data_IF_657340905431
#
_entry.id   IF_657340905431
#
_cell.length_a   1.000
_cell.length_b   1.000
_cell.length_c   1.000
_cell.angle_alpha   90.00
_cell.angle_beta   90.00
_cell.angle_gamma   90.00
#
_symmetry.space_group_name_H-M   'P 1'
#
loop_
_entity.id
_entity.type
_entity.pdbx_description
1 polymer ?
#
# COMPACT_ATOMS: atom_id res chain seq x y z
N UNK A 1 -18.27 18.32 -2.52
CA UNK A 1 -17.56 16.83 -1.54
C UNK A 1 -18.14 16.34 0.18
N UNK A 2 -18.29 15.12 0.11
CA UNK A 2 -19.40 14.93 1.58
C UNK A 2 -18.64 15.39 2.69
N UNK A 3 -19.08 16.43 3.88
CA UNK A 3 -18.56 16.86 4.53
C UNK A 3 -18.02 15.54 5.55
N UNK A 4 -18.65 15.10 5.61
CA UNK A 4 -18.73 13.85 6.65
C UNK A 4 -17.41 12.73 5.86
N UNK A 5 -17.69 12.40 4.84
CA UNK A 5 -16.23 11.85 4.51
C UNK A 5 -14.77 12.08 4.70
N UNK A 6 -15.02 13.38 4.36
CA UNK A 6 -13.37 14.50 4.72
C UNK A 6 -13.18 14.23 6.31
N UNK A 7 -14.13 14.13 6.86
CA UNK A 7 -13.71 14.16 8.36
C UNK A 7 -13.65 12.96 9.07
N UNK A 8 -14.15 11.26 8.28
CA UNK A 8 -13.53 10.18 8.20
C UNK A 8 -11.87 10.51 8.05
N UNK A 9 -11.58 10.99 6.88
CA UNK A 9 -10.07 11.17 6.71
C UNK A 9 -9.57 11.99 7.59
N UNK A 10 -9.58 12.70 8.16
CA UNK A 10 -9.04 14.57 9.16
C UNK A 10 -8.98 12.89 10.45
N UNK A 11 -9.96 12.71 10.63
CA UNK A 11 -9.73 12.07 12.25
C UNK A 11 -8.70 10.49 11.82
N UNK A 12 -9.09 10.00 10.90
CA UNK A 12 -7.58 8.95 10.68
C UNK A 12 -6.32 9.61 10.21
N UNK A 13 -6.41 10.88 9.91
CA UNK A 13 -4.28 11.41 10.04
C UNK A 13 -4.76 11.72 11.78
N UNK A 14 -5.61 12.12 12.54
CA UNK A 14 -5.29 12.47 13.83
C UNK A 14 -4.59 11.38 14.57
N UNK A 15 -5.56 10.06 13.99
CA UNK A 15 -4.98 9.05 14.93
C UNK A 15 -3.81 8.30 14.33
N UNK A 16 -3.48 8.26 13.15
CA UNK A 16 -1.82 8.01 12.37
C UNK A 16 -0.68 9.00 12.97
N UNK A 17 -0.77 10.08 13.51
CA UNK A 17 -0.15 11.27 14.30
C UNK A 17 0.08 11.06 15.45
N UNK A 18 -1.05 10.22 16.11
CA UNK A 18 -1.31 10.20 17.27
C UNK A 18 -0.52 8.72 17.28
N UNK A 19 -0.82 7.37 16.80
CA UNK A 19 0.20 6.45 16.94
C UNK A 19 1.39 6.85 16.04
N UNK A 20 2.21 7.56 15.04
CA UNK A 20 3.54 7.91 14.69
C UNK A 20 3.42 8.97 14.78
N UNK A 21 3.97 9.70 16.03
CA UNK A 21 4.46 11.40 16.15
C UNK A 21 5.82 11.89 15.30
N UNK A 22 6.00 10.98 14.35
CA UNK A 22 7.30 11.96 13.75
C UNK A 22 6.52 11.46 12.47
N UNK A 23 5.27 11.18 12.07
CA UNK A 23 4.99 10.86 10.59
C UNK A 23 4.51 12.42 10.07
N UNK A 24 4.86 12.43 9.18
CA UNK A 24 4.82 13.56 7.95
C UNK A 24 4.03 12.91 6.76
N UNK A 25 3.34 14.08 6.08
CA UNK A 25 2.67 14.18 4.65
C UNK A 25 3.32 14.98 3.88
N UNK A 26 3.97 14.66 3.11
CA UNK A 26 4.70 15.51 2.21
C UNK A 26 4.09 15.07 -0.03
N UNK A 27 3.36 15.90 -0.08
CA UNK A 27 3.19 16.22 -1.50
C UNK A 27 4.52 15.67 -2.34
N UNK A 28 4.92 14.39 -3.50
CA UNK A 28 5.84 14.07 -3.95
C UNK A 28 6.51 15.29 -5.01
N UNK A 29 5.45 16.17 -5.39
CA UNK A 29 5.81 17.29 -6.34
C UNK A 29 6.44 18.21 -5.55
N UNK A 30 6.71 18.29 -4.28
CA UNK A 30 7.32 19.02 -3.14
C UNK A 30 8.81 18.56 -2.98
N UNK A 31 8.93 17.33 -3.15
CA UNK A 31 9.86 15.92 -2.34
C UNK A 31 11.02 16.24 -3.79
N UNK A 32 12.36 16.60 -3.59
CA UNK A 32 13.65 16.36 -4.19
C UNK A 32 13.95 15.27 -4.42
N UNK A 33 13.39 14.10 -2.96
CA UNK A 33 14.23 12.81 -3.09
C UNK A 33 13.43 12.16 -3.77
N UNK A 34 11.62 12.52 -3.76
CA UNK A 34 11.02 11.72 -4.37
C UNK A 34 11.36 11.55 -6.10
N UNK A 35 11.67 13.17 -6.69
CA UNK A 35 12.27 13.50 -7.87
C UNK A 35 13.34 12.11 -8.39
N UNK A 36 14.36 12.24 -7.39
CA UNK A 36 15.59 11.24 -8.02
C UNK A 36 15.09 10.11 -7.53
N UNK A 37 14.69 9.83 -6.57
CA UNK A 37 13.65 8.53 -6.71
C UNK A 37 13.01 8.28 -7.98
N UNK A 38 12.11 8.75 -9.02
CA UNK A 38 11.39 8.86 -9.84
C UNK A 38 12.69 8.55 -11.19
N UNK A 39 13.50 9.45 -11.30
CA UNK A 39 14.55 9.37 -12.36
C UNK A 39 15.04 8.05 -12.51
N UNK A 40 15.54 7.50 -11.09
CA UNK A 40 16.32 6.04 -11.20
C UNK A 40 15.68 5.13 -11.07
N UNK A 41 14.56 5.16 -10.69
CA UNK A 41 12.68 3.70 -11.24
C UNK A 41 12.76 3.98 -12.99
N UNK A 42 12.86 5.36 -13.05
CA UNK A 42 12.59 5.38 -14.68
C UNK A 42 13.97 4.56 -15.58
N UNK A 43 14.98 4.90 -14.88
CA UNK A 43 16.30 4.30 -15.69
C UNK A 43 16.27 2.89 -15.64
N UNK A 44 15.92 2.05 -14.07
CA UNK A 44 16.62 1.20 -13.77
C UNK A 44 14.80 0.14 -14.67
N UNK A 45 14.11 0.57 -15.07
CA UNK A 45 13.23 -0.53 -14.96
C UNK A 45 12.95 0.11 -16.39
N UNK A 46 13.74 0.88 -17.32
CA UNK A 46 13.26 1.55 -18.87
C UNK A 46 12.07 1.72 -19.01
N UNK A 47 11.83 2.64 -17.92
CA UNK A 47 10.54 3.83 -18.25
C UNK A 47 9.32 3.11 -17.48
N UNK A 48 9.10 1.91 -17.16
CA UNK A 48 8.33 1.12 -17.20
C UNK A 48 7.65 1.56 -15.52
N UNK A 49 8.27 2.25 -14.62
CA UNK A 49 7.64 2.68 -13.29
C UNK A 49 7.41 4.10 -13.78
N UNK A 50 7.06 4.84 -14.56
CA UNK A 50 6.81 6.39 -15.02
C UNK A 50 5.62 7.16 -13.86
N UNK A 51 4.72 5.92 -13.44
CA UNK A 51 3.85 6.32 -12.92
C UNK A 51 3.79 6.56 -11.04
N UNK A 52 5.12 6.16 -10.70
CA UNK A 52 5.77 6.15 -9.45
C UNK A 52 5.08 8.18 -9.10
N UNK A 53 5.16 9.08 -9.46
CA UNK A 53 4.92 10.13 -8.91
C UNK A 53 3.07 10.82 -8.83
N UNK A 54 2.58 10.11 -9.56
CA UNK A 54 1.22 10.30 -9.96
C UNK A 54 -0.42 9.41 -9.89
N UNK A 55 0.35 8.26 -8.99
CA UNK A 55 -0.42 7.25 -8.57
C UNK A 55 -0.12 6.61 -7.88
N UNK A 56 0.88 6.40 -7.05
CA UNK A 56 1.45 5.70 -5.75
C UNK A 56 1.26 6.37 -4.54
N UNK A 57 0.76 5.88 -3.57
CA UNK A 57 1.03 6.62 -2.38
C UNK A 57 2.61 5.50 -1.90
N UNK A 58 3.49 6.35 -1.47
CA UNK A 58 4.94 5.77 -0.41
C UNK A 58 4.89 5.61 0.44
N UNK A 59 5.27 5.34 1.63
CA UNK A 59 5.90 5.27 2.60
C UNK A 59 7.50 5.40 2.59
N UNK A 60 7.84 6.08 3.28
CA UNK A 60 9.57 6.11 3.43
C UNK A 60 9.79 6.67 4.76
N UNK A 61 10.65 5.99 5.27
CA UNK A 61 10.59 6.10 6.71
C UNK A 61 9.21 6.38 7.82
N UNK A 62 9.12 7.54 8.17
CA UNK A 62 8.34 8.56 8.94
C UNK A 62 7.24 9.18 8.05
N UNK A 63 7.71 9.47 6.71
CA UNK A 63 7.18 10.34 6.16
C UNK A 63 6.12 9.50 4.55
N UNK A 64 4.91 9.83 4.93
CA UNK A 64 4.25 9.26 3.67
C UNK A 64 4.29 10.96 2.50
N UNK A 65 4.84 9.67 1.12
CA UNK A 65 4.43 10.62 0.65
C UNK A 65 3.28 10.95 -1.05
N UNK A 66 2.63 11.55 -1.13
CA UNK A 66 1.42 11.49 -1.33
C UNK A 66 1.16 11.92 -2.97
N UNK A 67 0.49 11.36 -3.97
CA UNK A 67 0.92 11.47 -5.23
C UNK A 67 0.16 13.11 -5.40
N UNK A 68 0.75 13.64 -6.98
CA UNK A 68 -0.09 15.09 -7.18
C UNK A 68 -1.66 14.54 -7.26
N UNK A 69 -2.56 15.85 -6.86
CA UNK A 69 -4.00 15.98 -6.98
C UNK A 69 -4.73 15.20 -5.61
N UNK A 70 -4.08 14.85 -4.71
CA UNK A 70 -4.10 14.23 -3.33
C UNK A 70 -5.69 14.81 -2.61
N UNK A 71 -5.92 16.35 -2.86
CA UNK A 71 -6.71 16.82 -2.61
C UNK A 71 -7.95 16.57 -3.16
N UNK A 72 -8.16 16.22 -4.37
CA UNK A 72 -8.73 15.37 -5.90
C UNK A 72 -9.46 14.17 -5.49
N UNK A 73 -9.09 13.17 -4.69
CA UNK A 73 -8.87 12.06 -4.53
C UNK A 73 -10.87 11.98 -3.41
N UNK A 74 -11.15 10.56 -3.45
CA UNK A 74 -12.47 10.06 -2.25
C UNK A 74 -11.71 10.25 -1.06
N UNK A 75 -12.17 10.90 -0.17
CA UNK A 75 -11.59 10.69 0.95
C UNK A 75 -11.37 9.76 1.79
N UNK A 76 -12.86 8.05 1.46
CA UNK A 76 -12.88 6.88 1.97
C UNK A 76 -11.65 6.06 0.98
N UNK A 77 -11.52 6.62 0.13
CA UNK A 77 -10.57 5.91 -0.96
C UNK A 77 -8.95 6.24 -0.44
N UNK A 78 -8.80 7.56 0.13
CA UNK A 78 -7.72 8.13 1.03
C UNK A 78 -7.81 7.03 2.08
N UNK A 79 -8.51 6.99 3.35
CA UNK A 79 -8.31 6.44 3.84
C UNK A 79 -7.84 4.74 3.96
N UNK A 80 -8.74 4.04 2.70
CA UNK A 80 -8.53 2.64 2.76
C UNK A 80 -7.03 2.54 2.07
N UNK A 81 -6.08 3.74 1.03
CA UNK A 81 -4.92 3.03 0.71
C UNK A 81 -4.18 3.94 2.28
N UNK A 82 -4.44 4.33 3.28
CA UNK A 82 -3.68 5.01 4.24
C UNK A 82 -3.76 4.20 5.21
N UNK A 83 -4.81 3.38 5.53
CA UNK A 83 -4.89 1.89 6.53
C UNK A 83 -3.55 0.88 5.95
N UNK A 84 -3.85 0.56 4.76
CA UNK A 84 -2.62 -0.08 3.85
C UNK A 84 -1.17 0.34 4.36
N UNK A 85 -1.01 1.46 4.32
CA UNK A 85 0.45 1.85 4.09
C UNK A 85 0.94 2.23 6.04
N UNK A 86 -0.22 2.13 7.22
CA UNK A 86 -0.48 2.12 8.33
C UNK A 86 -0.12 0.69 8.77
N UNK A 87 0.15 -0.10 8.26
CA UNK A 87 0.54 -1.64 8.19
C UNK A 87 2.20 -1.71 8.21
N UNK A 88 2.39 -1.43 6.77
CA UNK A 88 3.92 -0.76 6.85
C UNK A 88 4.55 -0.02 7.65
N UNK A 89 4.06 0.98 8.18
CA UNK A 89 4.82 2.20 9.08
C UNK A 89 4.90 0.87 10.42
N UNK A 90 3.92 0.01 11.26
CA UNK A 90 4.03 -0.79 12.29
C UNK A 90 5.00 -2.26 11.56
N UNK A 91 5.30 -2.46 10.43
CA UNK A 91 5.92 -3.67 10.27
C UNK A 91 7.49 -3.22 10.03
N UNK A 92 7.44 -1.37 9.80
CA UNK A 92 8.82 -1.14 10.06
C UNK A 92 9.16 -0.80 11.76
N UNK A 93 8.36 -0.31 12.93
CA UNK A 93 8.78 -0.56 13.99
C UNK A 93 8.64 -2.04 14.38
N UNK A 94 8.54 -3.03 14.16
CA UNK A 94 8.52 -4.06 14.21
C UNK A 94 10.11 -4.78 13.64
N UNK A 95 10.47 -4.85 12.43
CA UNK A 95 11.68 -5.26 12.05
C UNK A 95 12.54 -4.22 11.98
N UNK A 96 12.53 -3.12 11.85
CA UNK A 96 13.63 -1.92 11.89
C UNK A 96 13.80 -1.87 10.42
N UNK A 97 14.43 -0.24 10.56
CA UNK A 97 14.46 -0.27 9.19
C UNK A 97 15.68 -0.76 8.42
N UNK A 98 16.55 -1.44 9.05
CA UNK A 98 17.46 -2.66 8.33
C UNK A 98 16.71 -3.81 8.21
N UNK A 99 16.20 -4.63 8.74
CA UNK A 99 15.46 -5.62 8.27
C UNK A 99 14.35 -5.37 7.55
N UNK A 100 13.71 -4.34 7.34
CA UNK A 100 12.99 -3.89 6.18
C UNK A 100 13.85 -3.63 4.77
N UNK A 101 15.06 -3.27 4.78
CA UNK A 101 16.12 -2.91 4.13
C UNK A 101 16.42 -4.63 3.54
N UNK A 102 16.62 -5.15 4.33
CA UNK A 102 17.19 -6.70 3.62
C UNK A 102 15.67 -7.25 3.02
N UNK A 103 14.90 -7.02 3.43
CA UNK A 103 13.64 -7.60 2.59
C UNK A 103 12.94 -7.04 1.33
N UNK A 104 13.02 -5.64 1.18
CA UNK A 104 12.79 -5.14 -0.15
C UNK A 104 13.79 -4.79 -0.91
N UNK A 105 15.34 -4.84 -0.53
CA UNK A 105 16.22 -4.25 -1.51
C UNK A 105 17.30 -5.33 -2.23
N UNK A 106 16.93 -6.55 -1.92
CA UNK A 106 17.61 -7.75 -2.45
C UNK A 106 16.82 -8.20 -3.48
N UNK A 107 16.68 -7.45 -4.53
CA UNK A 107 15.55 -7.18 -5.50
C UNK A 107 16.98 -7.90 -7.20
N UNK A 108 17.20 -8.83 -7.86
CA UNK A 108 16.31 -9.99 -7.69
C UNK A 108 17.01 -11.26 -7.95
N UNK A 109 16.17 -11.99 -6.64
CA UNK A 109 16.92 -13.26 -6.23
C UNK A 109 17.11 -13.65 -5.05
N UNK A 110 16.54 -14.50 -4.02
CA UNK A 110 16.52 -15.80 -4.81
C UNK A 110 14.35 -15.79 -4.48
N UNK A 111 13.61 -16.34 -4.63
CA UNK A 111 11.98 -16.76 -4.78
C UNK A 111 12.44 -16.70 -3.42
N UNK A 112 12.97 -16.85 -2.04
CA UNK A 112 12.54 -17.36 -0.48
C UNK A 112 12.37 -15.67 -0.23
N UNK A 113 12.96 -14.85 -0.58
CA UNK A 113 12.55 -13.24 0.30
C UNK A 113 12.03 -12.49 -0.77
N UNK A 114 11.51 -12.73 -2.05
CA UNK A 114 10.15 -12.72 -2.52
C UNK A 114 9.06 -12.58 -1.74
N UNK A 115 9.20 -14.17 -1.28
CA UNK A 115 8.15 -14.69 -0.27
C UNK A 115 8.00 -13.55 0.87
N UNK A 116 8.89 -13.05 1.64
CA UNK A 116 9.17 -12.30 2.61
C UNK A 116 8.43 -11.24 2.19
N UNK A 117 8.67 -10.51 1.37
CA UNK A 117 7.71 -9.24 0.44
C UNK A 117 6.79 -9.50 0.70
N UNK A 118 5.89 -10.47 -0.05
CA UNK A 118 4.48 -10.64 -0.55
C UNK A 118 3.92 -11.13 0.84
N UNK A 119 4.59 -11.79 1.79
CA UNK A 119 4.19 -11.78 3.16
C UNK A 119 3.39 -10.38 3.98
N UNK A 120 4.44 -9.31 3.37
CA UNK A 120 4.34 -8.02 4.26
C UNK A 120 3.36 -7.33 3.35
N UNK A 121 3.18 -7.63 2.24
CA UNK A 121 2.19 -6.82 1.32
C UNK A 121 0.63 -7.57 1.28
N UNK A 122 0.76 -8.94 1.89
CA UNK A 122 -0.21 -9.71 2.39
C UNK A 122 -1.15 -8.79 3.62
N UNK A 123 -0.29 -8.57 4.57
CA UNK A 123 -0.63 -8.04 6.02
C UNK A 123 -1.31 -7.13 5.54
N UNK A 124 -0.65 -6.03 4.56
CA UNK A 124 -1.41 -4.91 4.10
C UNK A 124 -2.58 -4.77 3.55
N UNK A 125 -2.46 -5.81 2.73
CA UNK A 125 -4.26 -5.83 2.18
C UNK A 125 -4.77 -6.57 2.84
N UNK A 126 -4.72 -7.44 3.69
CA UNK A 126 -5.86 -7.91 4.52
C UNK A 126 -6.21 -6.49 5.54
N UNK A 127 -5.54 -6.00 5.68
CA UNK A 127 -6.44 -4.69 5.90
C UNK A 127 -6.55 -3.74 5.58
N UNK A 128 -6.41 -3.21 3.46
CA UNK A 128 -7.41 -2.97 3.08
C UNK A 128 -8.31 -3.52 2.77
N UNK A 129 -8.57 -4.94 2.66
CA UNK A 129 -9.99 -5.97 2.70
C UNK A 129 -11.15 -5.84 3.84
N UNK A 130 -10.66 -5.02 4.94
CA UNK A 130 -11.23 -4.85 6.41
C UNK A 130 -11.75 -3.04 6.44
N UNK A 131 -10.66 -2.17 5.83
CA UNK A 131 -11.14 -1.16 5.15
C UNK A 131 -12.09 -0.95 4.56
N UNK A 132 -12.30 -1.80 3.10
CA UNK A 132 -12.91 -1.28 2.09
C UNK A 132 -14.59 -2.45 2.21
N UNK A 133 -14.59 -3.53 3.66
CA UNK A 133 -15.88 -3.88 4.40
C UNK A 133 -16.36 -2.84 5.23
N UNK A 134 -15.41 -1.89 6.04
CA UNK A 134 -15.96 -1.05 6.74
C UNK A 134 -16.47 0.04 6.15
N UNK A 135 -16.07 0.73 4.92
CA UNK A 135 -16.10 1.86 4.93
C UNK A 135 -16.82 2.09 3.54
N UNK A 136 -16.90 0.75 3.02
CA UNK A 136 -17.71 0.72 1.33
C UNK A 136 -18.69 -0.64 1.36
N UNK A 137 -18.51 -1.32 2.85
CA UNK A 137 -19.73 -2.50 2.59
C UNK A 137 -18.89 -3.93 1.91
N UNK A 138 -20.06 -4.82 2.55
CA UNK A 138 -19.04 -6.43 2.35
C UNK A 138 -19.23 -6.44 0.68
N UNK A 139 -20.49 -5.92 0.17
CA UNK A 139 -20.59 -6.18 -1.55
C UNK A 139 -19.22 -5.66 -2.37
N UNK A 140 -18.63 -4.32 -1.47
CA UNK A 140 -17.39 -3.97 -2.18
C UNK A 140 -15.93 -4.17 -2.39
N UNK A 141 -16.10 -5.34 -1.10
CA UNK A 141 -14.80 -6.15 -0.67
C UNK A 141 -15.18 -7.71 -1.77
N UNK A 142 -16.07 -8.00 -1.80
CA UNK A 142 -15.84 -9.26 -2.29
C UNK A 142 -16.61 -8.91 -4.01
N UNK A 143 -15.89 -7.42 -4.56
CA UNK A 143 -15.94 -7.30 -5.70
C UNK A 143 -14.91 -7.93 -6.57
N UNK A 144 -15.06 -8.38 -7.76
CA UNK A 144 -14.53 -8.95 -8.88
C UNK A 144 -13.42 -7.98 -9.62
N UNK A 145 -13.79 -7.01 -9.58
CA UNK A 145 -12.88 -5.48 -9.55
C UNK A 145 -12.20 -5.92 -8.58
N UNK A 146 -12.10 -5.37 -7.61
CA UNK A 146 -11.15 -5.50 -6.38
C UNK A 146 -10.54 -6.47 -5.90
N UNK A 147 -10.84 -7.78 -6.36
CA UNK A 147 -9.98 -8.96 -6.65
C UNK A 147 -8.66 -8.98 -7.54
N UNK A 148 -9.31 -8.55 -8.99
CA UNK A 148 -8.33 -8.70 -10.03
C UNK A 148 -7.60 -7.48 -9.90
N UNK A 149 -7.52 -6.51 -9.27
CA UNK A 149 -6.61 -5.25 -8.90
C UNK A 149 -5.64 -5.57 -7.77
N UNK A 150 -6.08 -6.44 -6.57
CA UNK A 150 -4.81 -6.57 -5.95
C UNK A 150 -4.20 -7.85 -6.64
N UNK A 151 -4.60 -8.96 -7.04
CA UNK A 151 -3.65 -9.64 -7.50
C UNK A 151 -3.12 -9.31 -8.68
N UNK A 152 -3.30 -8.45 -9.44
CA UNK A 152 -2.36 -7.97 -10.90
C UNK A 152 -0.98 -6.84 -9.92
N UNK A 153 -1.12 -6.25 -8.67
CA UNK A 153 -0.41 -5.84 -8.13
C UNK A 153 0.82 -6.67 -7.51
N UNK A 154 0.67 -8.15 -6.83
CA UNK A 154 1.21 -8.99 -7.04
C UNK A 154 2.16 -9.65 -8.47
N UNK A 155 1.43 -10.09 -8.94
CA UNK A 155 1.60 -10.97 -10.32
C UNK A 155 2.76 -10.21 -11.21
N UNK A 156 2.33 -8.73 -11.75
CA UNK A 156 2.52 -7.55 -12.70
C UNK A 156 3.78 -7.04 -12.51
N UNK A 157 4.27 -6.33 -13.62
CA UNK A 157 5.73 -5.64 -13.85
C UNK A 157 5.35 -4.08 -13.03
N UNK A 158 4.29 -4.05 -12.82
CA UNK A 158 3.78 -2.84 -12.01
C UNK A 158 4.76 -2.71 -10.16
N UNK A 159 5.18 -3.97 -9.79
CA UNK A 159 5.84 -4.17 -8.47
C UNK A 159 7.24 -4.91 -9.28
N UNK A 160 7.28 -5.66 -9.93
CA UNK A 160 8.57 -6.09 -10.43
C UNK A 160 8.41 -7.40 -9.92
N UNK A 161 7.40 -8.22 -10.42
CA UNK A 161 6.79 -9.47 -10.54
C UNK A 161 6.83 -10.35 -9.14
N UNK A 162 6.40 -9.32 -8.12
CA UNK A 162 6.79 -9.81 -7.24
C UNK A 162 6.85 -10.93 -6.32
N UNK A 163 5.14 -11.78 -7.25
CA UNK A 163 4.98 -13.24 -6.48
C UNK A 163 4.28 -13.74 -8.25
N UNK A 164 4.83 -14.35 -8.83
CA UNK A 164 4.22 -14.72 -10.24
C UNK A 164 3.88 -15.81 -10.48
N UNK A 165 3.22 -16.40 -8.72
CA UNK A 165 2.59 -18.07 -9.05
C UNK A 165 0.86 -17.24 -8.19
N UNK A 166 0.23 -16.71 -9.44
CA UNK A 166 -1.25 -16.20 -9.30
C UNK A 166 -1.87 -17.06 -8.23
N UNK A 167 -1.52 -18.67 -8.43
CA UNK A 167 -2.54 -19.29 -6.98
C UNK A 167 -2.78 -18.99 -5.93
N UNK A 168 -1.33 -18.89 -6.02
CA UNK A 168 -0.96 -18.74 -3.96
C UNK A 168 -1.92 -17.12 -3.78
N UNK A 169 -1.86 -16.25 -4.30
CA UNK A 169 -2.42 -14.96 -4.17
C UNK A 169 -3.74 -15.38 -4.29
N UNK A 170 -4.31 -15.94 -5.20
CA UNK A 170 -5.62 -16.08 -4.87
C UNK A 170 -6.23 -16.86 -4.14
N UNK A 171 -5.71 -18.24 -3.46
CA UNK A 171 -5.24 -19.01 -2.47
C UNK A 171 -5.25 -18.15 -0.78
N UNK A 172 -4.81 -17.35 -0.53
CA UNK A 172 -4.22 -16.10 0.33
C UNK A 172 -5.70 -15.38 0.28
N UNK A 173 -6.47 -14.30 -1.14
CA UNK A 173 -7.18 -13.75 -1.00
C UNK A 173 -8.22 -14.26 -0.39
N UNK A 174 -8.91 -15.61 -0.95
CA UNK A 174 -9.89 -16.51 -0.63
C UNK A 174 -9.81 -16.62 0.96
N UNK A 175 -8.71 -16.74 1.70
CA UNK A 175 -8.01 -16.98 3.30
C UNK A 175 -8.47 -16.05 3.66
N UNK A 176 -8.06 -14.87 3.25
CA UNK A 176 -8.10 -13.45 3.97
C UNK A 176 -9.67 -12.80 3.82
N UNK A 177 -10.50 -12.91 2.91
CA UNK A 177 -11.78 -12.43 3.01
C UNK A 177 -12.50 -13.70 3.79
N UNK A 178 -12.57 -15.09 4.09
CA UNK A 178 -12.88 -16.11 4.70
C UNK A 178 -12.37 -15.74 6.52
N UNK A 179 -11.25 -15.03 6.89
CA UNK A 179 -10.89 -14.63 8.12
C UNK A 179 -11.61 -13.56 8.62
N UNK A 180 -11.63 -12.73 7.59
CA UNK A 180 -12.05 -11.03 7.89
C UNK A 180 -14.01 -11.49 7.92
N UNK A 181 -14.40 -12.31 7.31
CA UNK A 181 -15.86 -12.75 7.99
C UNK A 181 -15.86 -13.74 9.52
N UNK A 182 -15.04 -14.04 9.69
CA UNK A 182 -14.99 -14.98 10.92
C UNK A 182 -15.06 -13.80 12.15
N UNK A 183 -14.58 -12.85 11.90
CA UNK A 183 -14.23 -11.89 12.59
C UNK A 183 -15.61 -10.69 13.48
N UNK A 184 -16.53 -11.56 12.86
CA UNK A 184 -17.61 -10.72 13.16
C UNK A 184 -17.52 -9.96 14.53
#
# INVERSE_FOLDING_TARGET
>A
MNTERREVLDRFLDEMRAEFPRFRIIKKEESPFSKAIDVALRIVTFNGQREFMTRYYTVIGDTLYVPQGFDNFDPVDVVITLRHERIHLRQRRRYTFLGMSIIYLLLPFPLGLAYGRARIEWEAYTETLRAVRELKGEQAMRSQALRQRIISQFTSAAYGWMWPFRSTIERWYDEALKEIERQR
#
